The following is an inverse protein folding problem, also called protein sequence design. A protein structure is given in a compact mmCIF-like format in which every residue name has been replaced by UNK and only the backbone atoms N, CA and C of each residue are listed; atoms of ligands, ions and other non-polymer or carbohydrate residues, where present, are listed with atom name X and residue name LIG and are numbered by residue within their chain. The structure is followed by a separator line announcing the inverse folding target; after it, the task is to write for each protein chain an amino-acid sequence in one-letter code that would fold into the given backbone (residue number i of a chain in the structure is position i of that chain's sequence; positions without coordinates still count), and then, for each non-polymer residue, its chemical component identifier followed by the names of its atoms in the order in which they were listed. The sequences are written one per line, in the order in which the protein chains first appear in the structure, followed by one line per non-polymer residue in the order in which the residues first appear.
data_IF_423336768303
#
_entry.id   IF_423336768303
#
_cell.length_a   1.000
_cell.length_b   1.000
_cell.length_c   1.000
_cell.angle_alpha   90.00
_cell.angle_beta   90.00
_cell.angle_gamma   90.00
#
_symmetry.space_group_name_H-M   'P 1'
#
loop_
_entity.id
_entity.type
_entity.pdbx_description
1 polymer ?
#
# COMPACT_ATOMS: atom_id res chain seq x y z
N UNK A 1 60.25 -39.27 -5.87
CA UNK A 1 59.34 -38.41 -5.82
C UNK A 1 59.59 -37.28 -6.17
N UNK A 2 58.98 -36.87 -7.18
CA UNK A 2 60.10 -36.03 -8.06
C UNK A 2 59.85 -33.93 -7.41
N UNK A 3 60.88 -33.53 -7.09
CA UNK A 3 61.04 -32.17 -6.50
C UNK A 3 59.95 -31.29 -7.09
N UNK A 4 59.91 -31.53 -8.63
CA UNK A 4 58.41 -30.41 -8.92
C UNK A 4 57.17 -30.56 -8.67
N UNK A 5 57.24 -31.67 -8.24
CA UNK A 5 55.47 -32.35 -7.69
C UNK A 5 55.42 -31.70 -6.41
N UNK A 6 56.04 -31.78 -5.42
CA UNK A 6 56.34 -31.09 -4.19
C UNK A 6 56.16 -29.52 -4.18
N UNK A 7 57.13 -29.01 -5.29
CA UNK A 7 57.41 -27.18 -5.18
C UNK A 7 55.41 -26.76 -6.54
N UNK A 8 55.04 -27.54 -6.99
CA UNK A 8 53.42 -27.01 -7.14
C UNK A 8 52.63 -27.16 -6.46
N UNK A 9 52.76 -28.93 -5.36
CA UNK A 9 51.99 -28.94 -4.49
C UNK A 9 52.02 -27.65 -3.06
N UNK A 10 53.25 -27.43 -2.69
CA UNK A 10 52.95 -26.09 -2.05
C UNK A 10 52.75 -25.10 -2.21
N UNK A 11 53.08 -25.02 -3.61
CA UNK A 11 52.02 -23.53 -4.52
C UNK A 11 50.36 -23.23 -4.29
N UNK A 12 50.16 -24.35 -4.79
CA UNK A 12 48.62 -24.80 -4.52
C UNK A 12 48.22 -24.51 -3.11
N UNK A 13 48.84 -25.31 -2.27
CA UNK A 13 48.28 -24.97 -1.16
C UNK A 13 48.02 -23.72 -0.22
N UNK A 14 49.15 -23.13 -0.62
CA UNK A 14 49.10 -21.78 -0.60
C UNK A 14 48.51 -20.74 -0.77
N UNK A 15 48.15 -20.93 -2.16
CA UNK A 15 47.12 -20.20 -2.97
C UNK A 15 45.94 -20.83 -2.28
N UNK A 16 45.80 -21.83 -1.87
CA UNK A 16 44.43 -22.29 -1.29
C UNK A 16 43.93 -21.56 0.04
N UNK A 17 45.06 -20.96 0.62
CA UNK A 17 45.02 -20.51 2.43
C UNK A 17 44.65 -19.10 1.71
N UNK A 18 45.52 -18.37 1.06
CA UNK A 18 45.23 -16.92 0.76
C UNK A 18 43.75 -16.92 0.02
N UNK A 19 42.75 -17.54 0.04
CA UNK A 19 41.44 -17.39 -1.04
C UNK A 19 40.73 -17.73 0.17
N UNK A 20 41.05 -18.21 1.96
CA UNK A 20 40.18 -18.60 2.60
C UNK A 20 40.14 -17.89 3.78
N UNK A 21 40.32 -16.54 3.46
CA UNK A 21 40.00 -15.34 4.50
C UNK A 21 38.41 -15.18 4.16
N UNK A 22 37.92 -15.26 4.87
CA UNK A 22 36.02 -14.48 4.80
C UNK A 22 35.93 -13.24 5.28
N UNK A 23 36.55 -12.19 5.00
CA UNK A 23 36.36 -10.70 5.23
C UNK A 23 34.83 -10.65 6.08
N UNK A 24 35.06 -11.09 7.14
CA UNK A 24 33.80 -10.67 8.03
C UNK A 24 33.54 -9.11 8.06
N UNK A 25 33.33 -8.62 7.37
CA UNK A 25 32.76 -7.05 8.54
C UNK A 25 32.03 -6.93 9.38
N UNK A 26 31.83 -6.21 9.99
CA UNK A 26 31.54 -6.35 11.33
C UNK A 26 31.12 -5.29 11.89
N UNK A 27 30.69 -4.16 11.06
CA UNK A 27 30.39 -2.97 11.09
C UNK A 27 29.32 -1.98 11.21
N UNK A 28 28.14 -2.89 11.50
CA UNK A 28 26.74 -1.86 10.96
C UNK A 28 26.71 -1.29 12.18
N UNK A 29 26.88 0.00 11.73
CA UNK A 29 26.61 1.07 12.49
C UNK A 29 24.86 0.99 13.05
N UNK A 30 24.82 1.02 14.48
CA UNK A 30 23.64 1.34 15.42
C UNK A 30 22.44 2.42 14.53
N UNK A 31 21.26 2.08 14.00
CA UNK A 31 20.37 3.31 13.62
C UNK A 31 19.78 3.19 14.90
N UNK A 32 20.36 4.93 14.62
CA UNK A 32 19.35 5.86 16.00
C UNK A 32 18.25 5.93 15.59
N UNK A 33 17.30 5.61 15.56
CA UNK A 33 15.64 6.08 15.34
C UNK A 33 15.22 7.33 15.90
N UNK A 34 15.57 8.54 15.05
CA UNK A 34 14.94 9.64 15.62
C UNK A 34 13.22 9.44 15.57
N UNK A 35 13.01 9.96 17.20
CA UNK A 35 11.88 9.90 17.95
C UNK A 35 11.07 10.84 17.07
N UNK A 36 10.14 10.29 15.90
CA UNK A 36 9.30 11.25 15.01
C UNK A 36 8.44 11.43 15.85
N UNK A 37 8.34 13.14 16.43
CA UNK A 37 7.29 13.90 16.99
C UNK A 37 5.61 13.11 16.46
N UNK A 38 5.09 12.77 17.18
CA UNK A 38 3.75 11.89 16.77
C UNK A 38 3.06 13.10 16.18
N UNK A 39 2.87 14.00 14.68
CA UNK A 39 2.43 14.44 14.38
C UNK A 39 0.87 13.88 14.53
N UNK A 40 -0.58 14.32 15.08
CA UNK A 40 -1.44 14.19 15.04
C UNK A 40 -1.41 14.13 13.81
N UNK A 41 -1.55 13.02 13.04
CA UNK A 41 -2.08 13.08 11.36
C UNK A 41 -3.42 13.28 11.58
N UNK A 42 -3.92 14.54 10.86
CA UNK A 42 -5.03 14.96 10.69
C UNK A 42 -6.02 13.80 9.63
N UNK A 43 -7.04 12.87 10.06
CA UNK A 43 -7.60 12.09 9.46
C UNK A 43 -8.67 12.84 8.54
N UNK A 44 -8.42 12.83 6.97
CA UNK A 44 -9.46 13.13 5.76
C UNK A 44 -10.48 12.27 5.81
N UNK A 45 -9.80 11.11 5.93
CA UNK A 45 -11.52 9.90 5.68
C UNK A 45 -11.26 8.69 6.38
N UNK A 46 -12.63 7.72 6.59
CA UNK A 46 -12.49 6.94 7.42
C UNK A 46 -13.51 5.81 6.48
N UNK A 47 -13.18 4.79 6.19
CA UNK A 47 -14.05 3.73 5.95
C UNK A 47 -14.84 2.88 6.37
N UNK A 48 -15.75 2.42 6.18
CA UNK A 48 -16.62 0.95 7.19
C UNK A 48 -16.86 0.70 5.45
N UNK A 49 -16.99 -1.07 5.67
CA UNK A 49 -17.64 -1.95 4.63
C UNK A 49 -19.17 -1.78 5.51
N UNK A 50 -20.05 -2.50 5.05
CA UNK A 50 -21.69 -2.38 5.21
C UNK A 50 -22.03 -3.89 4.30
N UNK A 51 -21.66 -4.78 5.19
CA UNK A 51 -21.39 -6.44 4.70
C UNK A 51 -23.52 -6.68 4.11
N UNK A 52 -24.21 -5.83 4.52
CA UNK A 52 -25.85 -6.15 4.47
C UNK A 52 -26.13 -5.55 3.25
N UNK A 53 -25.76 -4.29 2.85
CA UNK A 53 -25.63 -3.61 1.55
C UNK A 53 -24.79 -3.84 0.41
N UNK A 54 -23.69 -4.59 0.85
CA UNK A 54 -22.74 -4.88 -0.04
C UNK A 54 -21.95 -3.80 -0.56
N UNK A 55 -21.69 -2.64 0.30
CA UNK A 55 -21.16 -1.61 -0.10
C UNK A 55 -19.81 -0.99 0.58
N UNK A 56 -19.13 -0.03 0.67
CA UNK A 56 -18.30 0.71 1.07
C UNK A 56 -18.90 1.92 1.41
N UNK A 57 -19.41 2.26 2.88
CA UNK A 57 -19.36 3.84 3.14
C UNK A 57 -17.97 4.65 3.21
N UNK A 58 -17.10 5.64 2.37
CA UNK A 58 -16.85 6.43 2.56
C UNK A 58 -17.17 7.70 3.11
N UNK A 59 -16.79 8.01 4.48
CA UNK A 59 -16.73 8.97 5.19
C UNK A 59 -15.74 10.01 4.92
N UNK A 60 -15.99 11.37 4.20
CA UNK A 60 -14.81 12.59 4.09
C UNK A 60 -15.15 13.02 5.60
N UNK A 61 -14.05 13.47 6.53
CA UNK A 61 -14.12 14.78 7.61
C UNK A 61 -12.98 16.07 7.51
N UNK A 62 -12.99 16.73 8.05
CA UNK A 62 -11.92 17.87 8.02
C UNK A 62 -12.00 18.33 6.56
N UNK A 63 -13.03 18.53 6.07
CA UNK A 63 -13.12 19.34 4.85
C UNK A 63 -13.26 20.28 4.38
N UNK A 64 -12.89 21.21 5.50
CA UNK A 64 -13.04 22.61 5.34
C UNK A 64 -11.38 23.06 4.79
N UNK A 65 -10.01 22.62 4.43
CA UNK A 65 -8.92 22.62 4.04
C UNK A 65 -8.58 21.88 3.13
N UNK A 66 -9.60 21.29 2.80
CA UNK A 66 -9.65 20.25 1.47
C UNK A 66 -10.02 20.77 0.35
N UNK A 67 -9.28 20.78 -0.88
CA UNK A 67 -9.78 20.76 -2.20
C UNK A 67 -10.90 20.28 -3.36
N UNK A 68 -10.17 18.82 -3.26
CA UNK A 68 -10.54 17.56 -3.85
C UNK A 68 -10.32 16.70 -2.83
N UNK A 69 -11.38 15.52 -3.15
CA UNK A 69 -10.97 14.47 -2.55
C UNK A 69 -11.07 13.20 -4.34
N UNK A 70 -10.28 12.46 -4.15
CA UNK A 70 -10.35 11.54 -5.48
C UNK A 70 -10.10 9.86 -4.33
N UNK A 71 -11.40 9.11 -5.36
CA UNK A 71 -11.55 7.90 -4.86
C UNK A 71 -11.06 6.84 -5.78
N UNK A 72 -11.16 5.65 -5.65
CA UNK A 72 -10.75 4.12 -6.35
C UNK A 72 -10.82 3.28 -5.58
N UNK A 73 -12.29 2.83 -6.15
CA UNK A 73 -12.46 1.16 -5.27
C UNK A 73 -12.03 0.47 -6.69
N UNK A 74 -11.56 -0.79 -6.74
CA UNK A 74 -10.84 -1.73 -7.71
C UNK A 74 -11.03 -3.03 -6.52
N UNK A 75 -11.82 -4.38 -7.67
CA UNK A 75 -11.97 -5.00 -7.07
C UNK A 75 -12.02 -6.82 -8.31
N UNK A 76 -12.25 -7.13 -7.82
CA UNK A 76 -12.35 -8.31 -8.84
C UNK A 76 -13.28 -9.61 -8.62
N UNK A 77 -14.28 -9.27 -9.14
CA UNK A 77 -15.98 -10.33 -9.25
C UNK A 77 -15.65 -11.45 -10.49
N UNK A 78 -15.81 -12.87 -9.76
CA UNK A 78 -15.49 -13.51 -10.61
C UNK A 78 -14.83 -14.04 -11.47
N UNK A 79 -13.62 -13.30 -11.25
CA UNK A 79 -12.61 -13.48 -12.61
C UNK A 79 -12.50 -12.09 -13.22
N UNK A 80 -13.12 -11.28 -13.26
CA UNK A 80 -13.37 -9.87 -13.76
C UNK A 80 -12.84 -8.90 -12.81
N UNK A 81 -12.37 -8.45 -13.44
CA UNK A 81 -11.67 -6.57 -12.78
C UNK A 81 -13.05 -5.72 -12.63
N UNK A 82 -13.28 -5.14 -11.76
CA UNK A 82 -13.90 -4.18 -11.15
C UNK A 82 -13.50 -3.15 -10.78
N UNK A 83 -14.63 -1.93 -10.95
CA UNK A 83 -14.07 -0.63 -10.45
C UNK A 83 -14.64 0.46 -10.19
N UNK A 84 -14.88 1.19 -9.30
CA UNK A 84 -15.47 2.36 -9.54
C UNK A 84 -14.66 3.60 -8.96
N UNK A 85 -14.68 4.73 -9.86
CA UNK A 85 -13.72 5.74 -9.63
C UNK A 85 -14.77 7.34 -9.38
N UNK A 86 -14.47 8.08 -8.64
CA UNK A 86 -15.15 9.07 -8.56
C UNK A 86 -14.40 10.42 -7.77
N UNK A 87 -14.87 11.50 -7.81
CA UNK A 87 -14.27 12.94 -7.17
C UNK A 87 -15.08 13.64 -6.69
N UNK A 88 -14.55 14.34 -5.30
CA UNK A 88 -15.29 15.30 -4.63
C UNK A 88 -14.77 16.71 -4.25
N UNK A 89 -15.10 17.27 -4.89
CA UNK A 89 -15.06 19.31 -4.19
C UNK A 89 -16.05 18.81 -3.27
N UNK A 90 -15.20 19.42 -2.09
CA UNK A 90 -15.85 19.66 -1.18
C UNK A 90 -16.90 20.81 -0.82
N UNK A 91 -18.57 20.67 -0.72
CA UNK A 91 -18.92 22.11 -0.53
C UNK A 91 -19.49 22.35 1.07
N UNK A 92 -19.07 20.91 2.23
CA UNK A 92 -19.17 21.09 3.36
C UNK A 92 -18.08 21.37 4.40
N UNK A 93 -18.18 20.67 5.21
CA UNK A 93 -16.91 20.26 6.62
C UNK A 93 -17.29 18.59 6.42
N UNK A 94 -17.84 17.62 6.07
CA UNK A 94 -18.00 16.49 5.67
C UNK A 94 -19.24 16.02 4.63
N UNK A 95 -18.99 14.74 4.21
CA UNK A 95 -19.46 14.49 3.12
C UNK A 95 -19.68 12.82 3.33
N UNK A 96 -20.53 12.05 2.62
CA UNK A 96 -20.27 10.56 2.52
C UNK A 96 -20.55 9.89 1.29
N UNK A 97 -19.84 8.93 0.45
CA UNK A 97 -20.05 8.24 -0.62
C UNK A 97 -20.43 6.61 -0.17
N UNK A 98 -21.71 5.86 -0.68
CA UNK A 98 -21.55 4.68 -0.76
C UNK A 98 -21.46 4.01 -1.73
N UNK A 99 -20.19 3.08 -1.83
CA UNK A 99 -19.98 2.53 -3.12
C UNK A 99 -19.76 0.73 -3.00
N UNK A 100 -21.08 0.94 -4.06
CA UNK A 100 -21.55 -0.16 -4.33
C UNK A 100 -20.69 -1.41 -4.65
N UNK A 101 -20.51 -2.79 -4.38
CA UNK A 101 -19.94 -3.82 -5.25
C UNK A 101 -20.85 -4.73 -5.90
N UNK A 102 -21.20 -3.91 -7.17
CA UNK A 102 -22.23 -4.55 -8.02
C UNK A 102 -22.54 -3.70 -9.58
N UNK A 103 -23.87 -3.51 -9.91
CA UNK A 103 -23.94 -2.70 -10.88
C UNK A 103 -25.93 -2.25 -10.70
N UNK A 104 -25.74 -0.86 -10.95
CA UNK A 104 -27.27 0.06 -10.38
C UNK A 104 -28.02 0.02 -12.16
N UNK A 105 -28.91 0.03 -12.07
CA UNK A 105 -29.47 0.32 -13.33
C UNK A 105 -31.16 0.71 -13.13
N UNK A 106 -31.98 1.60 -13.42
CA UNK A 106 -33.08 2.22 -13.42
C UNK A 106 -33.50 1.71 -11.69
N UNK A 107 -33.07 1.91 -10.63
CA UNK A 107 -33.21 1.86 -9.58
C UNK A 107 -33.04 0.07 -9.11
N UNK A 108 -32.75 -0.52 -9.67
CA UNK A 108 -32.22 -1.92 -9.42
C UNK A 108 -30.94 -2.03 -9.38
N UNK A 109 -30.62 -2.51 -8.15
CA UNK A 109 -28.94 -3.07 -8.29
C UNK A 109 -29.14 -4.40 -7.90
N UNK A 110 -27.70 -5.20 -8.71
CA UNK A 110 -27.40 -6.30 -8.58
C UNK A 110 -26.14 -6.94 -8.10
N UNK A 111 -25.75 -7.18 -6.61
CA UNK A 111 -24.80 -7.84 -6.60
C UNK A 111 -23.64 -8.50 -7.37
N UNK A 112 -22.55 -8.14 -6.49
CA UNK A 112 -21.37 -8.70 -7.87
C UNK A 112 -21.12 -9.67 -6.92
N UNK A 113 -20.67 -11.46 -7.21
CA UNK A 113 -20.73 -12.68 -6.18
C UNK A 113 -19.18 -12.64 -6.57
N UNK A 114 -18.41 -13.36 -5.28
CA UNK A 114 -16.53 -14.00 -5.55
C UNK A 114 -15.94 -12.47 -5.54
N UNK A 115 -16.16 -11.48 -4.75
CA UNK A 115 -14.98 -10.70 -4.61
C UNK A 115 -14.17 -11.04 -4.04
N UNK A 116 -12.87 -10.24 -4.80
CA UNK A 116 -11.55 -10.76 -4.19
C UNK A 116 -10.52 -9.55 -4.81
N UNK A 117 -9.52 -9.77 -4.27
CA UNK A 117 -8.58 -8.70 -4.47
C UNK A 117 -8.93 -7.04 -4.27
N UNK A 118 -10.12 -6.70 -3.13
CA UNK A 118 -10.81 -5.75 -3.07
C UNK A 118 -9.77 -4.52 -2.65
N UNK A 119 -9.51 -3.20 -3.14
CA UNK A 119 -8.91 -2.35 -2.57
C UNK A 119 -9.26 -1.09 -3.24
N UNK A 120 -9.41 -0.22 -1.42
CA UNK A 120 -9.68 1.23 -2.07
C UNK A 120 -8.71 2.20 -1.46
N UNK A 121 -8.35 3.33 -2.61
CA UNK A 121 -7.91 4.41 -2.82
C UNK A 121 -8.21 5.22 -2.46
N UNK A 122 -7.45 6.59 -1.29
CA UNK A 122 -8.45 7.65 -1.06
C UNK A 122 -7.39 8.86 -1.45
N UNK A 123 -7.09 9.99 -2.17
CA UNK A 123 -6.24 11.06 -2.38
C UNK A 123 -7.35 11.95 -2.13
N UNK A 124 -6.39 12.54 -1.29
CA UNK A 124 -6.91 14.19 -0.73
C UNK A 124 -6.14 15.17 -0.67
N UNK A 125 -6.52 15.74 -1.79
CA UNK A 125 -6.02 17.19 -2.28
C UNK A 125 -6.01 18.21 -1.58
N UNK A 126 -5.11 18.97 -0.48
CA UNK A 126 -5.43 20.23 0.09
C UNK A 126 -5.53 21.45 -0.74
N UNK A 127 -5.71 22.87 -0.13
CA UNK A 127 -5.64 24.19 -0.92
C UNK A 127 -4.11 24.63 -0.77
N UNK A 128 -3.80 23.88 0.81
CA UNK A 128 -2.57 24.44 0.52
C UNK A 128 -1.85 23.93 -0.58
N UNK A 129 -1.78 23.33 -1.31
CA UNK A 129 -0.85 22.11 -2.41
C UNK A 129 -0.71 20.93 -2.15
N UNK A 130 -0.87 20.57 -0.43
CA UNK A 130 -0.11 19.23 -0.07
C UNK A 130 -1.29 18.03 -0.41
N UNK A 131 -0.78 16.71 -0.80
CA UNK A 131 -1.46 15.74 -1.14
C UNK A 131 -1.52 14.73 -0.03
N UNK A 132 -2.36 13.45 0.26
CA UNK A 132 -2.19 12.77 1.14
C UNK A 132 -3.15 11.34 0.49
N UNK A 133 -2.52 10.51 0.78
CA UNK A 133 -3.50 9.45 0.21
C UNK A 133 -3.20 7.98 0.85
N UNK A 134 -4.38 7.50 0.97
CA UNK A 134 -4.64 6.05 1.95
C UNK A 134 -5.06 5.21 0.95
N UNK A 135 -4.73 4.12 1.66
CA UNK A 135 -4.82 2.58 0.94
C UNK A 135 -5.89 1.44 1.88
N UNK A 136 -6.89 1.46 1.73
CA UNK A 136 -7.73 0.44 2.03
C UNK A 136 -7.88 -0.83 1.77
N UNK A 137 -7.07 -2.43 2.47
CA UNK A 137 -7.24 -3.67 1.69
C UNK A 137 -8.73 -4.25 2.04
N UNK A 138 -9.55 -4.28 1.27
CA UNK A 138 -10.84 -4.76 1.92
C UNK A 138 -10.60 -6.16 1.77
N UNK A 139 -11.10 -7.64 3.05
CA UNK A 139 -11.38 -8.61 3.12
C UNK A 139 -12.61 -8.85 3.65
N UNK A 140 -13.54 -10.09 2.36
CA UNK A 140 -14.94 -10.27 2.91
C UNK A 140 -14.99 -11.40 3.37
#
# INVERSE_FOLDING_TARGET
MNKVLRITALFVFFFTLLFSEKNRVFAAKKRIRQAASAVKSVGYSSVKISRPTHSIVISFINLSNVKKASYTLSYNASGIDQGVVGSLVPSGSSESRDLYFGTCSKGVCTPHTNISRAALVITTSLKSGGSTSKRYTIRF
#
